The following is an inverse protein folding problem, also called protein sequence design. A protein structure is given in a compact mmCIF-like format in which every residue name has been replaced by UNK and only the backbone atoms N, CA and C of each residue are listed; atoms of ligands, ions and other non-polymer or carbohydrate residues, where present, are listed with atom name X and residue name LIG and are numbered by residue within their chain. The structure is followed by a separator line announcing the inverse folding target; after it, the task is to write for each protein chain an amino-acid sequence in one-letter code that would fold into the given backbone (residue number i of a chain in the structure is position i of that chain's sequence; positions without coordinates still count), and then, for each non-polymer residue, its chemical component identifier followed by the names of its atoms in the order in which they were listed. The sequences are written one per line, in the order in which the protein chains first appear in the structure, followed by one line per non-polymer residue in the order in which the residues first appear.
data_IF_259271244498
#
_entry.id   IF_259271244498
#
_cell.length_a   1.000
_cell.length_b   1.000
_cell.length_c   1.000
_cell.angle_alpha   90.00
_cell.angle_beta   90.00
_cell.angle_gamma   90.00
#
_symmetry.space_group_name_H-M   'P 1'
#
loop_
_entity.id
_entity.type
_entity.pdbx_description
1 polymer ?
#
# COMPACT_ATOMS: atom_id res chain seq x y z
N UNK A 1 26.31 -14.73 6.13
CA UNK A 1 25.46 -13.83 6.34
C UNK A 1 24.59 -13.59 5.11
N UNK A 2 23.58 -14.55 4.41
CA UNK A 2 22.96 -13.94 3.11
C UNK A 2 22.19 -13.17 3.17
N UNK A 3 22.54 -12.13 2.55
CA UNK A 3 21.56 -10.54 2.16
C UNK A 3 21.04 -11.29 1.45
N UNK A 4 19.60 -12.06 1.60
CA UNK A 4 18.49 -12.10 0.68
C UNK A 4 17.90 -10.87 -0.08
N UNK A 5 18.58 -10.54 -1.22
CA UNK A 5 18.19 -8.98 -2.23
C UNK A 5 16.21 -9.48 -2.42
N UNK A 6 15.53 -9.19 -1.64
CA UNK A 6 14.54 -8.92 -1.80
C UNK A 6 14.30 -8.06 -3.00
N UNK A 7 13.85 -8.68 -4.11
CA UNK A 7 13.62 -7.56 -5.50
C UNK A 7 12.71 -6.50 -5.06
N UNK A 8 13.33 -4.97 -4.94
CA UNK A 8 12.51 -4.13 -4.73
C UNK A 8 10.64 -4.14 -4.86
N UNK A 9 10.35 -4.78 -6.14
CA UNK A 9 9.01 -5.07 -6.56
C UNK A 9 8.34 -6.07 -5.78
N UNK A 10 8.84 -7.27 -5.59
CA UNK A 10 8.32 -7.74 -4.31
C UNK A 10 7.91 -7.51 -3.28
N UNK A 11 8.40 -6.16 -2.47
CA UNK A 11 8.09 -6.21 -1.08
C UNK A 11 6.54 -5.05 -1.47
N UNK A 12 6.97 -3.87 -2.33
CA UNK A 12 5.92 -3.03 -2.85
C UNK A 12 4.62 -4.41 -3.04
N UNK A 13 4.84 -5.14 -3.76
CA UNK A 13 3.05 -6.03 -3.91
C UNK A 13 2.79 -6.79 -2.87
N UNK A 14 3.59 -6.88 -2.39
CA UNK A 14 3.31 -7.49 -0.74
C UNK A 14 2.37 -6.49 0.09
N UNK A 15 2.97 -5.59 -0.07
CA UNK A 15 2.48 -4.09 0.71
C UNK A 15 1.21 -4.01 -0.10
N UNK A 16 1.25 -3.70 -1.67
CA UNK A 16 -0.79 -3.88 -1.97
C UNK A 16 -1.26 -4.74 -1.97
N UNK A 17 -1.04 -6.23 -1.80
CA UNK A 17 -1.93 -7.19 -1.95
C UNK A 17 -2.71 -7.02 -0.61
N UNK A 18 -2.13 -6.89 0.62
CA UNK A 18 -2.22 -6.48 2.13
C UNK A 18 -2.91 -5.68 2.58
N UNK A 19 -2.87 -4.10 1.49
CA UNK A 19 -3.89 -3.34 1.69
C UNK A 19 -5.04 -3.72 0.57
N UNK A 20 -5.00 -4.40 -0.14
CA UNK A 20 -6.81 -4.38 -0.90
C UNK A 20 -6.95 -5.76 0.01
N UNK A 21 -6.43 -6.66 1.08
CA UNK A 21 -7.25 -7.38 1.93
C UNK A 21 -7.38 -6.92 2.83
N UNK A 22 -7.07 -6.16 3.53
CA UNK A 22 -7.38 -5.08 4.58
C UNK A 22 -8.73 -4.09 3.89
N UNK A 23 -9.08 -3.52 2.91
CA UNK A 23 -9.62 -2.79 2.34
C UNK A 23 -10.78 -3.67 2.17
N UNK A 24 -11.01 -4.67 1.42
CA UNK A 24 -12.00 -5.68 1.50
C UNK A 24 -12.57 -6.30 2.84
N UNK A 25 -11.89 -6.64 3.25
CA UNK A 25 -11.94 -6.93 5.03
C UNK A 25 -13.02 -5.78 5.56
N UNK A 26 -12.46 -4.44 5.59
CA UNK A 26 -13.33 -3.34 5.88
C UNK A 26 -14.42 -3.46 5.54
N UNK A 27 -14.70 -3.77 3.65
CA UNK A 27 -16.01 -3.27 3.52
C UNK A 27 -17.18 -4.57 3.82
N UNK A 28 -16.28 -6.25 4.68
CA UNK A 28 -17.67 -6.97 4.51
C UNK A 28 -17.57 -7.50 5.75
N UNK A 29 -16.70 -6.80 6.75
CA UNK A 29 -16.75 -7.07 7.92
C UNK A 29 -15.62 -8.40 8.81
N UNK A 30 -16.11 -8.49 9.88
CA UNK A 30 -15.12 -9.61 10.61
C UNK A 30 -15.98 -11.01 11.20
N UNK A 31 -17.13 -10.70 10.62
CA UNK A 31 -18.07 -12.16 11.06
C UNK A 31 -17.16 -13.34 11.15
N UNK A 32 -17.40 -14.12 12.16
CA UNK A 32 -17.02 -15.69 11.83
C UNK A 32 -17.29 -16.57 11.47
N UNK A 33 -17.15 -17.07 9.91
CA UNK A 33 -17.78 -17.54 8.95
C UNK A 33 -18.19 -19.03 9.08
N UNK A 34 -17.71 -19.95 10.37
CA UNK A 34 -18.16 -20.92 11.14
C UNK A 34 -19.28 -20.71 11.84
N UNK A 35 -19.74 -19.51 12.33
CA UNK A 35 -21.02 -19.01 12.93
C UNK A 35 -22.04 -18.63 12.31
N UNK A 36 -21.43 -17.63 11.30
CA UNK A 36 -22.55 -16.52 10.65
C UNK A 36 -23.00 -16.97 9.07
N UNK A 37 -23.77 -17.43 8.44
CA UNK A 37 -23.85 -17.14 6.85
C UNK A 37 -24.49 -15.79 6.57
N UNK A 38 -23.81 -15.21 6.34
CA UNK A 38 -24.18 -13.31 5.70
C UNK A 38 -24.18 -14.11 4.35
N UNK A 39 -25.50 -13.03 3.54
CA UNK A 39 -25.87 -12.84 3.05
C UNK A 39 -26.10 -11.51 2.08
N UNK A 40 -25.29 -11.30 0.83
CA UNK A 40 -25.34 -10.05 0.29
C UNK A 40 -26.88 -9.86 -0.55
N UNK A 41 -28.07 -8.99 -0.54
CA UNK A 41 -28.98 -9.20 -1.57
C UNK A 41 -28.93 -7.30 -2.00
N UNK A 42 -28.57 -6.97 -3.14
CA UNK A 42 -28.69 -5.45 -3.75
C UNK A 42 -29.16 -5.68 -5.23
N UNK A 43 -29.44 -4.34 -5.63
CA UNK A 43 -30.16 -4.60 -7.02
C UNK A 43 -28.60 -4.31 -7.86
N UNK A 44 -28.62 -4.73 -9.31
CA UNK A 44 -27.75 -5.11 -9.70
C UNK A 44 -26.76 -3.83 -10.66
N UNK A 45 -27.82 -2.47 -10.59
CA UNK A 45 -27.15 -1.47 -10.55
C UNK A 45 -26.52 -1.29 -9.86
N UNK A 46 -26.72 -1.24 -8.17
CA UNK A 46 -25.62 -0.64 -7.09
C UNK A 46 -25.07 -1.20 -7.40
N UNK A 47 -25.01 -3.12 -7.46
CA UNK A 47 -23.44 -3.99 -7.67
C UNK A 47 -22.59 -3.49 -8.60
N UNK A 48 -23.20 -2.98 -9.63
CA UNK A 48 -22.45 -1.92 -10.83
C UNK A 48 -21.24 -1.02 -10.42
N UNK A 49 -22.42 -0.15 -9.51
CA UNK A 49 -21.59 0.81 -9.36
C UNK A 49 -20.86 0.78 -8.06
N UNK A 50 -21.09 -0.39 -7.34
CA UNK A 50 -19.74 -0.90 -6.13
C UNK A 50 -18.87 -1.65 -7.02
N UNK A 51 -19.00 -2.70 -8.05
CA UNK A 51 -18.05 -2.91 -8.61
C UNK A 51 -16.74 -2.23 -9.74
N UNK A 52 -17.48 -0.62 -10.37
CA UNK A 52 -16.95 0.25 -10.51
C UNK A 52 -15.88 0.81 -9.23
N UNK A 53 -16.51 1.22 -8.07
CA UNK A 53 -16.07 2.41 -7.37
C UNK A 53 -14.51 0.97 -7.16
N UNK A 54 -14.60 -0.26 -6.47
CA UNK A 54 -13.81 -0.97 -6.14
C UNK A 54 -12.42 -1.71 -7.09
N UNK A 55 -12.75 -1.50 -8.56
CA UNK A 55 -11.50 -1.59 -9.75
C UNK A 55 -11.13 0.15 -9.53
N UNK A 56 -11.96 1.32 -9.36
CA UNK A 56 -10.89 2.44 -9.10
C UNK A 56 -10.34 2.69 -8.10
N UNK A 57 -10.66 1.98 -6.77
CA UNK A 57 -9.90 1.76 -5.70
C UNK A 57 -8.34 0.89 -6.22
N UNK A 58 -8.17 -0.66 -6.81
CA UNK A 58 -7.27 -0.67 -7.36
C UNK A 58 -6.70 -0.40 -8.45
N UNK A 59 -6.92 0.86 -9.38
CA UNK A 59 -6.59 1.93 -10.53
C UNK A 59 -5.54 2.81 -9.39
N UNK A 60 -6.17 3.22 -7.85
CA UNK A 60 -5.55 4.30 -7.21
C UNK A 60 -4.73 3.48 -6.16
N UNK A 61 -4.65 1.94 -6.68
CA UNK A 61 -3.45 1.57 -5.28
C UNK A 61 -2.60 1.69 -6.56
N UNK A 62 -2.47 1.34 -7.85
CA UNK A 62 -1.26 1.74 -8.37
C UNK A 62 -0.90 2.79 -8.59
N UNK A 63 -1.51 4.06 -8.86
CA UNK A 63 -1.25 5.36 -8.59
C UNK A 63 -0.25 5.52 -7.30
N UNK A 64 -0.73 5.22 -6.31
CA UNK A 64 -0.11 5.68 -4.86
C UNK A 64 1.18 4.91 -4.85
N UNK A 65 1.02 3.89 -5.05
CA UNK A 65 2.40 3.16 -5.15
C UNK A 65 3.46 3.69 -6.31
N UNK A 66 3.25 4.09 -7.43
CA UNK A 66 3.93 4.68 -8.62
C UNK A 66 4.48 6.12 -7.88
N UNK A 67 3.35 6.64 -7.08
CA UNK A 67 4.44 8.30 -6.21
C UNK A 67 4.97 7.89 -4.61
N UNK A 68 4.63 6.77 -4.59
CA UNK A 68 5.12 6.31 -3.18
C UNK A 68 6.76 6.09 -3.60
N UNK A 69 6.85 5.31 -4.62
CA UNK A 69 8.18 4.42 -5.44
C UNK A 69 9.20 5.76 -5.69
N UNK A 70 8.45 6.52 -6.31
CA UNK A 70 9.23 7.79 -7.05
C UNK A 70 9.70 8.86 -5.96
N UNK A 71 8.90 9.14 -4.46
CA UNK A 71 9.19 9.51 -3.41
C UNK A 71 10.37 9.22 -3.21
N UNK A 72 10.24 7.73 -2.75
CA UNK A 72 11.53 6.79 -2.36
C UNK A 72 12.96 7.23 -3.19
N UNK A 73 12.90 6.68 -4.69
CA UNK A 73 13.51 7.08 -5.44
C UNK A 73 14.21 8.12 -5.57
N UNK A 74 13.44 9.53 -5.90
CA UNK A 74 14.21 10.60 -5.49
C UNK A 74 14.91 11.37 -4.20
N UNK A 75 14.31 10.88 -3.14
CA UNK A 75 15.02 10.91 -1.63
C UNK A 75 16.74 10.08 -1.93
N UNK A 76 16.74 9.03 -2.03
CA UNK A 76 17.93 8.52 -2.47
C UNK A 76 18.60 9.46 -3.26
N UNK A 77 18.52 9.94 -4.31
CA UNK A 77 19.43 11.12 -5.20
C UNK A 77 19.38 12.26 -4.83
N UNK A 78 18.25 12.77 -4.46
CA UNK A 78 18.26 14.40 -3.71
C UNK A 78 18.86 14.35 -2.37
N UNK A 79 19.42 13.62 -1.67
CA UNK A 79 20.50 13.81 -0.74
C UNK A 79 21.46 13.61 -1.41
N UNK A 80 22.49 14.55 -1.99
CA UNK A 80 23.85 14.44 -1.70
C UNK A 80 24.21 13.55 -0.32
N UNK A 81 25.30 12.28 -0.70
CA UNK A 81 26.28 12.09 0.94
C UNK A 81 26.76 13.46 1.29
N UNK A 82 25.72 14.40 1.82
CA UNK A 82 27.13 14.77 3.20
C UNK A 82 27.23 13.48 3.25
N UNK A 83 29.12 13.30 2.78
CA UNK A 83 29.71 12.47 3.85
C UNK A 83 29.74 13.86 4.98
N UNK A 84 29.14 13.30 5.46
CA UNK A 84 29.44 12.17 6.86
C UNK A 84 30.35 11.27 6.51
N UNK A 85 31.69 11.91 6.22
CA UNK A 85 32.74 11.98 7.10
C UNK A 85 32.16 11.52 8.53
N UNK A 86 31.50 10.06 8.26
CA UNK A 86 31.93 9.55 10.13
C UNK A 86 33.21 10.11 10.20
N UNK A 87 33.43 11.13 10.62
CA UNK A 87 34.27 11.40 12.17
C UNK A 87 33.59 10.33 12.66
N UNK A 88 34.77 9.52 12.59
CA UNK A 88 34.22 8.32 13.61
C UNK A 88 33.69 8.77 14.54
N UNK A 89 32.84 8.19 14.63
CA UNK A 89 32.19 8.96 16.25
C UNK A 89 32.94 8.31 17.18
N UNK A 90 33.77 9.44 18.02
CA UNK A 90 34.71 8.89 18.97
C UNK A 90 34.20 8.06 19.96
N UNK A 91 33.11 7.62 20.22
CA UNK A 91 31.83 6.75 20.67
C UNK A 91 32.09 5.37 19.88
N UNK A 92 32.74 4.69 20.22
CA UNK A 92 32.60 2.78 20.61
C UNK A 92 31.41 2.26 20.68
N UNK A 93 31.05 1.33 19.65
CA UNK A 93 29.76 0.75 19.62
C UNK A 93 30.09 -0.38 20.33
N UNK A 94 28.71 -0.29 21.21
CA UNK A 94 28.59 -1.18 21.89
C UNK A 94 28.42 -0.61 23.55
N UNK A 95 27.74 -1.45 24.56
CA UNK A 95 27.61 -0.66 26.22
C UNK A 95 28.89 -0.74 26.80
N UNK A 96 29.21 0.75 27.07
CA UNK A 96 30.45 0.80 27.61
C UNK A 96 30.04 1.32 29.47
N UNK A 97 30.92 -0.32 29.70
CA UNK A 97 30.09 -0.67 31.19
C UNK A 97 31.71 -0.07 32.10
N UNK A 98 32.38 0.34 31.38
CA UNK A 98 33.77 0.67 32.22
C UNK A 98 34.48 2.34 32.48
N UNK A 99 33.17 2.81 32.84
CA UNK A 99 33.48 4.86 32.71
C UNK A 99 33.73 5.36 33.88
N UNK A 100 33.94 6.14 34.19
CA UNK A 100 34.42 6.91 35.76
C UNK A 100 34.44 8.14 35.17
N UNK A 101 33.36 8.94 36.47
CA UNK A 101 33.27 10.29 36.55
C UNK A 101 32.08 10.87 36.48
N UNK A 102 31.51 12.21 36.63
CA UNK A 102 30.25 12.38 36.91
C UNK A 102 29.87 13.42 35.86
N UNK A 103 28.60 13.16 35.11
CA UNK A 103 28.14 14.29 34.42
C UNK A 103 27.07 14.81 34.68
N UNK A 104 27.22 16.42 34.07
CA UNK A 104 26.16 17.33 33.98
C UNK A 104 24.75 16.71 33.07
N UNK A 105 23.87 16.86 34.00
CA UNK A 105 22.77 16.88 32.90
C UNK A 105 21.99 17.93 33.01
N UNK A 106 21.10 18.34 32.06
CA UNK A 106 20.63 19.69 32.22
C UNK A 106 18.99 19.28 32.52
N UNK A 107 18.04 19.93 33.53
CA UNK A 107 16.98 19.32 33.69
C UNK A 107 16.42 20.91 33.57
N UNK A 108 15.14 20.91 32.96
CA UNK A 108 14.09 21.95 32.68
C UNK A 108 13.88 22.70 33.86
N UNK A 109 13.59 22.04 35.14
CA UNK A 109 12.40 22.50 36.86
C UNK A 109 14.18 23.11 37.42
N UNK A 110 15.25 21.68 36.72
CA UNK A 110 15.73 22.07 38.62
C UNK A 110 17.36 22.89 38.14
N UNK A 111 17.62 22.53 36.76
CA UNK A 111 19.04 23.06 36.41
C UNK A 111 20.10 21.36 35.99
N UNK A 112 21.26 22.22 36.25
CA UNK A 112 22.30 21.55 36.26
C UNK A 112 22.12 20.17 37.50
N UNK A 113 22.15 19.25 36.67
CA UNK A 113 22.45 18.11 37.58
C UNK A 113 23.63 17.12 37.58
N UNK A 114 24.10 16.77 38.85
CA UNK A 114 25.72 16.26 38.76
C UNK A 114 24.89 14.63 38.86
N UNK A 115 25.36 13.81 38.12
CA UNK A 115 25.25 12.02 38.12
C UNK A 115 26.33 11.41 37.66
N UNK A 116 26.17 10.19 38.45
CA UNK A 116 27.24 9.63 38.28
C UNK A 116 27.22 8.97 36.73
N UNK A 117 28.42 8.96 35.98
CA UNK A 117 28.36 8.54 34.74
C UNK A 117 28.16 6.90 34.24
N UNK A 118 28.30 6.19 35.02
CA UNK A 118 27.49 4.80 34.99
C UNK A 118 26.58 4.76 35.00
N UNK A 119 25.42 5.81 36.26
CA UNK A 119 24.17 5.40 36.46
C UNK A 119 23.47 6.39 34.90
N UNK A 120 24.50 7.25 34.65
CA UNK A 120 23.77 8.06 33.63
C UNK A 120 23.27 7.15 32.19
N UNK A 121 24.67 6.00 32.15
CA UNK A 121 24.68 5.38 30.72
C UNK A 121 23.24 4.30 31.16
N UNK A 122 23.37 3.57 32.16
CA UNK A 122 22.36 2.81 32.40
C UNK A 122 21.42 3.11 31.87
N UNK A 123 20.48 4.40 32.74
CA UNK A 123 19.65 5.00 32.51
C UNK A 123 19.16 5.49 30.79
N UNK A 124 20.20 5.90 30.13
CA UNK A 124 19.81 6.00 28.65
C UNK A 124 19.60 4.57 27.94
N UNK A 125 20.06 3.74 28.79
CA UNK A 125 20.50 2.13 27.76
C UNK A 125 18.83 1.36 27.75
N UNK A 126 18.28 2.03 29.54
CA UNK A 126 17.12 1.58 29.44
C UNK A 126 15.49 2.07 28.54
N UNK A 127 16.16 3.72 28.61
CA UNK A 127 15.25 4.68 27.74
C UNK A 127 15.32 3.86 26.09
N UNK A 128 16.82 3.77 25.90
CA UNK A 128 16.87 3.25 24.36
C UNK A 128 15.88 1.90 23.95
N UNK A 129 16.59 0.86 24.92
CA UNK A 129 15.38 -0.35 24.97
C UNK A 129 14.11 -0.56 25.25
N UNK A 130 13.56 1.16 25.66
CA UNK A 130 12.24 1.18 25.85
C UNK A 130 11.60 2.03 24.62
N UNK A 131 12.16 2.77 23.95
CA UNK A 131 12.16 3.48 22.53
C UNK A 131 12.14 2.48 21.45
N UNK A 132 13.20 1.69 21.49
CA UNK A 132 13.18 0.45 20.48
C UNK A 132 12.23 -0.33 20.61
N UNK A 133 11.85 -0.61 21.89
CA UNK A 133 10.74 -1.33 22.09
C UNK A 133 8.92 -1.16 21.76
N UNK A 134 9.17 0.26 21.83
CA UNK A 134 8.06 1.45 21.16
C UNK A 134 8.10 0.94 19.67
N UNK A 135 9.25 1.67 18.97
CA UNK A 135 9.32 1.39 17.48
C UNK A 135 8.80 -0.07 17.50
N UNK A 136 9.26 -1.28 18.21
CA UNK A 136 8.99 -2.77 17.28
C UNK A 136 7.31 -2.44 17.43
N UNK A 137 6.76 -2.50 18.73
CA UNK A 137 5.47 -2.04 18.61
C UNK A 137 4.57 -1.49 18.08
N UNK A 138 5.20 -0.47 17.43
CA UNK A 138 4.61 0.54 16.35
C UNK A 138 4.84 -0.06 14.84
N UNK A 139 6.04 -0.84 14.88
CA UNK A 139 6.36 -1.33 13.45
C UNK A 139 5.19 -2.27 13.03
N UNK A 140 5.18 -3.49 14.34
CA UNK A 140 4.18 -4.59 14.37
C UNK A 140 2.90 -3.35 13.88
N UNK A 141 2.51 -2.61 14.14
CA UNK A 141 1.48 -2.16 14.21
C UNK A 141 1.42 -1.08 12.89
N UNK A 142 2.62 -0.81 12.11
CA UNK A 142 2.42 -0.48 10.94
C UNK A 142 1.93 -1.12 9.29
N UNK A 143 0.12 -1.09 9.61
CA UNK A 143 -0.79 -0.98 8.56
C UNK A 143 0.61 -0.62 7.40
N UNK A 144 0.55 -1.43 6.98
CA UNK A 144 1.20 -0.94 5.70
C UNK A 144 1.45 0.46 5.07
N UNK A 145 2.74 0.60 4.79
CA UNK A 145 2.98 2.14 4.41
C UNK A 145 2.15 3.25 3.39
N UNK A 146 1.51 1.66 1.95
CA UNK A 146 0.81 2.29 1.28
C UNK A 146 -0.47 2.81 1.78
N UNK A 147 -1.25 2.30 2.85
CA UNK A 147 -2.48 2.74 3.64
C UNK A 147 -2.30 3.86 4.33
N UNK A 148 -0.88 4.01 4.77
CA UNK A 148 -0.42 4.59 5.80
C UNK A 148 -0.47 6.40 4.73
N UNK A 149 0.00 6.26 4.01
CA UNK A 149 0.56 6.99 2.84
C UNK A 149 -0.70 7.83 1.77
N UNK A 150 -1.89 6.67 1.69
CA UNK A 150 -3.13 6.77 1.03
C UNK A 150 -4.12 7.71 2.65
N UNK A 151 -4.11 7.57 3.56
CA UNK A 151 -4.87 7.74 5.03
C UNK A 151 -4.45 9.19 5.07
N UNK A 152 -2.68 10.03 4.76
CA UNK A 152 -2.60 11.38 4.75
C UNK A 152 -2.53 12.07 3.77
N UNK A 153 -3.11 11.50 2.61
CA UNK A 153 -3.85 12.70 1.54
C UNK A 153 -4.63 13.06 1.68
N UNK A 154 -4.72 14.46 1.45
CA UNK A 154 -5.74 15.33 0.93
C UNK A 154 -7.03 14.66 0.52
N UNK A 155 -8.01 15.24 0.56
CA UNK A 155 -9.12 14.79 -0.86
C UNK A 155 -8.77 14.95 -1.92
N UNK A 156 -8.38 15.95 -2.11
CA UNK A 156 -8.38 16.57 -3.86
C UNK A 156 -7.31 15.82 -4.18
N UNK A 157 -6.02 15.62 -3.56
CA UNK A 157 -4.82 15.04 -3.84
C UNK A 157 -5.38 12.91 -4.06
N UNK A 158 -6.40 12.59 -3.16
CA UNK A 158 -7.38 11.45 -3.60
C UNK A 158 -8.04 11.21 -5.07
N UNK A 159 -8.50 12.38 -4.49
CA UNK A 159 -9.57 12.34 -6.15
C UNK A 159 -8.64 12.59 -7.72
N UNK A 160 -7.28 13.29 -7.25
CA UNK A 160 -6.12 13.09 -8.26
C UNK A 160 -5.85 11.77 -8.43
N UNK A 161 -5.99 10.81 -8.02
CA UNK A 161 -5.59 9.31 -8.01
C UNK A 161 -6.67 8.30 -9.12
N UNK A 162 -7.50 9.13 -8.59
CA UNK A 162 -9.25 8.52 -9.51
C UNK A 162 -9.40 9.21 -10.96
N UNK A 163 -9.20 10.31 -10.86
CA UNK A 163 -9.30 11.20 -12.07
C UNK A 163 -8.43 11.46 -13.15
N UNK A 164 -7.03 10.72 -12.67
CA UNK A 164 -6.29 10.78 -14.08
C UNK A 164 -6.60 9.36 -14.99
N UNK A 165 -7.85 8.44 -14.83
CA UNK A 165 -7.69 7.68 -15.54
C UNK A 165 -8.55 8.29 -16.91
N UNK A 166 -7.65 7.48 -18.07
CA UNK A 166 -7.94 7.51 -19.27
C UNK A 166 -9.41 7.25 -19.80
N UNK A 167 -10.19 7.72 -21.14
CA UNK A 167 -11.08 7.52 -21.46
C UNK A 167 -11.73 6.15 -21.73
N UNK A 168 -10.44 5.10 -22.33
CA UNK A 168 -10.13 3.92 -23.04
C UNK A 168 -10.34 3.11 -21.31
N UNK A 169 -9.39 3.33 -20.33
CA UNK A 169 -9.64 2.40 -19.01
C UNK A 169 -11.08 2.79 -18.50
N UNK A 170 -12.07 3.73 -18.62
CA UNK A 170 -13.22 4.11 -17.83
C UNK A 170 -14.14 3.17 -19.47
N UNK A 171 -14.00 3.34 -20.46
CA UNK A 171 -14.63 1.92 -21.11
C UNK A 171 -14.73 0.37 -21.15
N UNK A 172 -13.44 0.76 -20.94
CA UNK A 172 -12.69 -0.98 -20.60
C UNK A 172 -13.65 -1.66 -19.01
N UNK A 173 -13.46 -0.44 -18.20
CA UNK A 173 -13.65 -1.15 -16.96
C UNK A 173 -15.93 -1.08 -17.25
N UNK A 174 -16.04 0.33 -17.36
CA UNK A 174 -17.79 -0.27 -17.50
C UNK A 174 -17.72 -1.90 -18.75
N UNK A 175 -17.22 -1.67 -19.93
CA UNK A 175 -17.30 -2.66 -20.39
C UNK A 175 -17.26 -4.19 -19.97
N UNK A 176 -16.25 -4.41 -18.99
CA UNK A 176 -16.03 -5.80 -18.17
C UNK A 176 -17.23 -5.70 -17.27
N UNK A 177 -17.54 -4.73 -16.29
CA UNK A 177 -18.56 -4.79 -15.63
C UNK A 177 -20.03 -5.48 -15.94
N UNK A 178 -20.25 -4.72 -17.05
CA UNK A 178 -21.69 -5.08 -18.00
C UNK A 178 -21.47 -6.54 -18.31
N UNK A 179 -20.39 -7.25 -19.03
CA UNK A 179 -20.38 -8.49 -19.42
C UNK A 179 -20.11 -9.11 -17.89
N UNK A 180 -19.70 -9.28 -17.04
CA UNK A 180 -19.75 -9.78 -15.50
C UNK A 180 -21.41 -9.84 -14.80
N UNK A 181 -22.15 -9.04 -14.74
CA UNK A 181 -23.20 -9.22 -14.68
C UNK A 181 -24.28 -9.53 -15.75
N UNK A 182 -23.99 -10.13 -17.05
CA UNK A 182 -24.41 -10.76 -18.18
C UNK A 182 -25.55 -9.58 -18.09
N UNK A 183 -25.73 -8.57 -18.17
CA UNK A 183 -26.42 -7.29 -18.23
C UNK A 183 -26.48 -7.13 -19.52
N UNK A 184 -27.25 -6.96 -20.87
CA UNK A 184 -27.15 -6.26 -22.37
C UNK A 184 -27.90 -4.86 -22.31
N UNK A 185 -29.25 -4.90 -21.30
CA UNK A 185 -30.02 -3.83 -21.13
C UNK A 185 -29.90 -3.01 -20.06
N UNK A 186 -29.27 -1.57 -19.97
CA UNK A 186 -29.81 -0.66 -19.07
C UNK A 186 -31.00 -0.99 -18.39
N UNK A 187 -32.26 -1.02 -18.33
CA UNK A 187 -33.09 -0.86 -17.56
C UNK A 187 -33.41 -2.50 -17.09
N UNK A 188 -32.58 -4.01 -17.35
CA UNK A 188 -33.31 -4.51 -16.64
C UNK A 188 -31.95 -4.93 -15.30
N UNK A 189 -31.04 -3.39 -15.21
CA UNK A 189 -30.24 -3.82 -13.73
C UNK A 189 -30.69 -2.86 -13.00
N UNK A 190 -31.64 -2.34 -13.05
CA UNK A 190 -32.89 -1.30 -12.46
C UNK A 190 -33.64 -2.29 -11.67
N UNK A 191 -33.93 -3.56 -11.96
CA UNK A 191 -34.76 -4.54 -11.61
C UNK A 191 -34.50 -5.81 -11.04
N UNK A 192 -33.34 -6.06 -11.64
CA UNK A 192 -32.55 -7.51 -11.42
C UNK A 192 -31.94 -7.35 -9.98
N UNK A 193 -32.57 -8.28 -9.29
CA UNK A 193 -31.59 -8.52 -7.75
C UNK A 193 -30.92 -9.38 -8.07
N UNK A 194 -29.28 -9.19 -7.27
CA UNK A 194 -28.63 -10.23 -7.25
C UNK A 194 -28.42 -10.20 -5.74
N UNK A 195 -28.10 -11.93 -5.42
CA UNK A 195 -27.67 -12.14 -3.79
C UNK A 195 -26.63 -12.99 -4.35
N UNK A 196 -25.92 -12.98 -3.07
CA UNK A 196 -24.27 -13.49 -3.45
C UNK A 196 -23.95 -13.50 -1.78
N UNK A 197 -23.43 -14.72 -1.29
CA UNK A 197 -22.44 -14.75 0.18
C UNK A 197 -21.34 -13.62 0.37
N UNK A 198 -21.54 -13.24 1.52
CA UNK A 198 -20.68 -12.18 1.82
C UNK A 198 -18.99 -13.04 1.54
N UNK A 199 -18.33 -14.27 1.64
CA UNK A 199 -17.52 -14.46 0.88
C UNK A 199 -17.08 -14.74 -0.33
N UNK A 200 -18.10 -14.85 -1.13
CA UNK A 200 -17.87 -14.54 -2.49
C UNK A 200 -17.95 -13.77 -3.25
N UNK A 201 -18.74 -12.75 -2.77
CA UNK A 201 -18.53 -11.04 -2.87
C UNK A 201 -17.18 -10.63 -2.30
N UNK A 202 -16.66 -10.96 -1.62
CA UNK A 202 -15.32 -10.98 -0.51
C UNK A 202 -13.97 -10.88 -1.68
N UNK A 203 -14.75 -12.19 -2.63
CA UNK A 203 -13.33 -12.72 -3.51
C UNK A 203 -13.15 -12.30 -4.91
N UNK A 204 -15.14 -11.83 -5.16
CA UNK A 204 -15.27 -10.89 -6.47
C UNK A 204 -14.64 -8.91 -6.09
N UNK A 205 -14.75 -8.52 -5.24
CA UNK A 205 -14.44 -7.34 -4.73
C UNK A 205 -12.67 -7.44 -5.00
N UNK A 206 -11.99 -8.57 -3.82
CA UNK A 206 -10.83 -8.41 -4.25
C UNK A 206 -10.40 -8.70 -5.67
N UNK A 207 -10.88 -9.69 -6.38
CA UNK A 207 -10.29 -9.59 -7.69
C UNK A 207 -10.75 -8.60 -8.65
N UNK A 208 -11.94 -7.78 -8.50
CA UNK A 208 -11.94 -6.51 -9.02
C UNK A 208 -11.46 -5.57 -8.91
N UNK A 209 -10.37 -5.38 -7.77
CA UNK A 209 -9.75 -4.43 -6.91
C UNK A 209 -8.00 -4.81 -7.94
N UNK A 210 -7.95 -6.32 -8.09
CA UNK A 210 -6.44 -6.27 -8.92
C UNK A 210 -6.99 -6.73 -10.19
N UNK A 211 -8.12 -5.87 -10.92
CA UNK A 211 -8.41 -6.52 -12.26
C UNK A 211 -8.02 -4.35 -12.41
N UNK A 212 -8.26 -3.87 -11.25
CA UNK A 212 -8.23 -1.92 -11.84
C UNK A 212 -7.17 -1.39 -11.70
N UNK A 213 -5.58 -2.31 -10.87
CA UNK A 213 -5.03 -2.59 -10.81
C UNK A 213 -3.71 -2.45 -11.65
N UNK A 214 -4.24 -4.13 -12.64
CA UNK A 214 -3.41 -4.27 -13.80
C UNK A 214 -4.16 -3.16 -14.78
N UNK A 215 -5.69 -2.91 -15.12
CA UNK A 215 -5.43 -1.63 -16.27
C UNK A 215 -4.69 -0.25 -16.19
N UNK A 216 -4.41 -0.15 -14.33
CA UNK A 216 -3.13 1.14 -14.72
C UNK A 216 -1.97 0.50 -14.93
N UNK A 217 -1.79 -0.88 -14.77
CA UNK A 217 -0.13 -0.71 -15.14
C UNK A 217 -0.28 -1.28 -16.79
N UNK A 218 -1.24 -1.30 -17.54
CA UNK A 218 -1.20 -1.59 -18.90
C UNK A 218 -1.78 -0.30 -19.53
N UNK A 219 -2.17 0.52 -18.83
CA UNK A 219 -2.20 2.15 -19.58
C UNK A 219 -1.16 2.97 -19.32
N UNK A 220 -0.49 3.07 -18.55
CA UNK A 220 0.81 3.43 -18.12
C UNK A 220 1.94 2.98 -19.51
N UNK A 221 2.09 1.20 -19.66
CA UNK A 221 2.96 0.76 -20.59
C UNK A 221 2.49 1.13 -21.91
N UNK A 222 1.15 1.06 -21.90
CA UNK A 222 0.95 1.43 -23.30
C UNK A 222 1.00 3.01 -23.63
N UNK A 223 1.11 4.11 -22.72
CA UNK A 223 1.22 5.36 -22.73
C UNK A 223 2.70 5.65 -23.05
N UNK A 224 3.31 4.64 -22.05
CA UNK A 224 4.98 4.84 -22.60
C UNK A 224 5.27 4.19 -24.40
N UNK A 225 5.14 3.07 -24.63
CA UNK A 225 5.18 2.65 -25.75
C UNK A 225 4.65 3.73 -27.01
N UNK A 226 3.38 4.35 -27.03
CA UNK A 226 2.90 5.54 -27.65
C UNK A 226 3.98 6.64 -27.63
N UNK A 227 4.52 7.16 -26.63
CA UNK A 227 5.40 8.28 -26.47
C UNK A 227 6.63 7.87 -27.52
N UNK A 228 7.01 6.58 -26.86
CA UNK A 228 8.45 5.97 -27.56
C UNK A 228 8.44 5.80 -28.77
N UNK A 229 7.01 5.81 -29.55
CA UNK A 229 7.40 5.02 -31.41
C UNK A 229 7.35 3.71 -31.05
N UNK A 230 7.10 3.16 -30.02
CA UNK A 230 7.19 1.76 -30.86
C UNK A 230 6.28 1.00 -31.52
N UNK A 231 6.43 0.29 -32.24
CA UNK A 231 5.18 -0.18 -32.94
C UNK A 231 3.92 -1.18 -32.18
N UNK A 232 2.73 -0.69 -32.09
CA UNK A 232 1.80 -1.42 -30.94
C UNK A 232 2.62 -3.46 -31.39
N UNK A 233 2.53 -3.93 -29.99
CA UNK A 233 2.84 -5.35 -29.91
C UNK A 233 1.10 -6.07 -29.66
N UNK A 234 1.17 -6.30 -31.10
CA UNK A 234 0.10 -7.03 -31.57
C UNK A 234 0.16 -8.27 -30.56
N UNK A 235 -0.26 -8.69 -29.37
CA UNK A 235 -0.32 -10.24 -29.14
C UNK A 235 -0.87 -11.24 -30.13
N UNK A 236 0.15 -11.73 -30.61
CA UNK A 236 -0.02 -13.09 -31.42
C UNK A 236 -0.84 -14.09 -30.64
N UNK A 237 -2.23 -14.01 -30.91
CA UNK A 237 -2.92 -15.12 -30.26
C UNK A 237 -2.13 -16.60 -30.69
N UNK A 238 -1.84 -17.70 -29.68
CA UNK A 238 -1.67 -18.25 -29.83
C UNK A 238 -2.29 -19.43 -31.23
N UNK A 239 -1.35 -20.09 -32.36
CA UNK A 239 -2.00 -20.59 -33.74
C UNK A 239 -2.59 -21.43 -33.05
N UNK A 240 -4.11 -20.96 -33.75
CA UNK A 240 -5.19 -22.01 -33.50
C UNK A 240 -5.00 -23.39 -33.48
N UNK A 241 -5.08 -24.21 -32.98
CA UNK A 241 -5.00 -26.15 -32.94
C UNK A 241 -6.13 -26.04 -34.09
N UNK A 242 -5.60 -26.29 -35.11
CA UNK A 242 -7.06 -27.26 -36.15
C UNK A 242 -7.40 -28.27 -35.68
N UNK A 243 -8.40 -28.30 -34.95
CA UNK A 243 -9.02 -29.70 -34.90
C UNK A 243 -10.03 -30.05 -35.69
#
# INVERSE_FOLDING_TARGET
MLITYEKPESSFLVKVVDAMRHTVTNMMGTLPPQFFAVTVTTVAENLAQLMYSVMMTGYMFKNAQYRLELQQSLEQVALPDVQNKKDESDYAAGTQKNVSGEVIRWNNISGPERIDAKRYIELLEAEIEELNHQVGRTSANRQNELLEYLKSLEPQNLKELTSSAGEDVVLAMNTFIKRLLAVSDPNQMKTSITETSAPELAKLLYWLMVVGYSIRNIEVRFDMERVLGMPPRLVELPPGENV
#
